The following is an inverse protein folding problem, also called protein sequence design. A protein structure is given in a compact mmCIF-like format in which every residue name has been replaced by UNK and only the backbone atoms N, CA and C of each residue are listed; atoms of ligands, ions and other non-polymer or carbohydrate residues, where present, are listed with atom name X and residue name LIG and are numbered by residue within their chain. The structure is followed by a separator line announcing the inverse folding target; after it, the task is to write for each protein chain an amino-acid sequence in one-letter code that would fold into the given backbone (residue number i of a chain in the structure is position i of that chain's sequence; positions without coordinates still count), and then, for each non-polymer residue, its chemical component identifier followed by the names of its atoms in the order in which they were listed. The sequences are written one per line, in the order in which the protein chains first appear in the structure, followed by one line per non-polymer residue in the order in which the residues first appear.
data_IF_689098800719
#
_entry.id   IF_689098800719
#
_cell.length_a   1.000
_cell.length_b   1.000
_cell.length_c   1.000
_cell.angle_alpha   90.00
_cell.angle_beta   90.00
_cell.angle_gamma   90.00
#
_symmetry.space_group_name_H-M   'P 1'
#
loop_
_entity.id
_entity.type
_entity.pdbx_description
1 polymer ?
#
# COMPACT_ATOMS: atom_id res chain seq x y z
N UNK A 1 3.62 8.31 15.92
CA UNK A 1 2.57 7.07 14.84
C UNK A 1 1.46 8.08 15.55
N UNK A 2 0.72 8.28 14.52
CA UNK A 2 -0.60 8.94 14.29
C UNK A 2 -1.58 8.31 15.09
N UNK A 3 -2.39 8.93 16.15
CA UNK A 3 -3.49 8.43 17.26
C UNK A 3 -4.49 8.25 16.47
N UNK A 4 -5.58 7.37 16.16
CA UNK A 4 -6.98 7.45 15.81
C UNK A 4 -8.08 7.04 16.88
N UNK A 5 -9.15 8.14 16.74
CA UNK A 5 -10.68 7.23 17.75
C UNK A 5 -10.52 6.33 16.79
N UNK A 6 -11.73 5.49 18.25
CA UNK A 6 -12.38 4.06 16.92
C UNK A 6 -13.14 4.52 16.06
N UNK A 7 -13.91 5.37 16.09
CA UNK A 7 -14.52 6.11 14.79
C UNK A 7 -13.84 6.14 14.24
N UNK A 8 -12.78 7.19 13.73
CA UNK A 8 -11.85 7.55 12.93
C UNK A 8 -11.36 6.03 12.43
N UNK A 9 -10.45 5.25 13.36
CA UNK A 9 -10.03 3.44 12.75
C UNK A 9 -11.21 3.06 12.24
N UNK A 10 -12.84 2.84 12.22
CA UNK A 10 -13.81 2.26 11.51
C UNK A 10 -13.84 2.86 10.26
N UNK A 11 -13.60 4.32 10.23
CA UNK A 11 -13.49 5.38 8.79
C UNK A 11 -12.43 4.53 7.83
N UNK A 12 -11.38 4.69 8.74
CA UNK A 12 -10.29 4.54 7.91
C UNK A 12 -10.06 2.98 7.61
N UNK A 13 -10.62 2.11 8.18
CA UNK A 13 -10.70 0.24 7.38
C UNK A 13 -11.78 0.72 6.39
N UNK A 14 -12.58 1.19 6.61
CA UNK A 14 -14.12 1.08 5.45
C UNK A 14 -13.20 1.80 4.17
N UNK A 15 -12.87 2.89 4.11
CA UNK A 15 -11.71 3.60 3.34
C UNK A 15 -11.24 2.68 2.20
N UNK A 16 -10.09 1.62 3.40
CA UNK A 16 -9.11 0.94 2.65
C UNK A 16 -9.79 -0.58 1.81
N UNK A 17 -10.75 -0.54 2.48
CA UNK A 17 -12.04 -1.72 1.76
C UNK A 17 -12.37 -1.23 0.41
N UNK A 18 -12.77 -0.19 0.36
CA UNK A 18 -13.49 0.91 -0.61
C UNK A 18 -12.29 0.75 -1.39
N UNK A 19 -11.04 1.20 -1.21
CA UNK A 19 -9.54 1.64 -2.34
C UNK A 19 -9.11 0.20 -2.72
N UNK A 20 -9.32 -0.99 -2.01
CA UNK A 20 -8.89 -2.03 -2.35
C UNK A 20 -9.74 -3.06 -3.11
N UNK A 21 -10.94 -2.63 -2.90
CA UNK A 21 -11.99 -3.31 -3.80
C UNK A 21 -12.48 -4.64 -3.06
N UNK A 22 -11.97 -4.87 -1.69
CA UNK A 22 -12.46 -5.97 -0.82
C UNK A 22 -13.81 -6.33 -1.20
N UNK A 23 -14.67 -5.70 -1.35
CA UNK A 23 -16.01 -6.18 -2.02
C UNK A 23 -16.66 -6.63 -3.06
N UNK A 24 -15.45 -6.66 -3.95
CA UNK A 24 -15.60 -7.43 -5.35
C UNK A 24 -14.76 -8.79 -5.70
N UNK A 25 -13.52 -8.08 -5.33
CA UNK A 25 -12.12 -8.92 -5.15
C UNK A 25 -11.72 -8.69 -4.06
N UNK A 26 -11.82 -9.92 -3.01
CA UNK A 26 -11.49 -9.91 -1.24
C UNK A 26 -10.68 -10.44 -1.49
N UNK A 27 -10.03 -10.04 -1.08
CA UNK A 27 -7.96 -10.32 -0.37
C UNK A 27 -7.47 -10.24 0.95
N UNK A 28 -7.71 -9.43 1.19
CA UNK A 28 -7.68 -9.10 2.97
C UNK A 28 -8.79 -9.57 3.88
N UNK A 29 -8.41 -9.71 5.08
CA UNK A 29 -9.22 -10.03 5.93
C UNK A 29 -9.23 -8.73 6.82
N UNK A 30 -11.07 -8.19 7.47
CA UNK A 30 -10.44 -7.16 8.32
C UNK A 30 -9.77 -6.85 9.57
N UNK A 31 -8.88 -7.85 10.07
CA UNK A 31 -8.00 -7.55 10.75
C UNK A 31 -6.61 -7.58 10.31
N UNK A 32 -6.21 -8.01 8.79
CA UNK A 32 -5.49 -7.92 7.91
C UNK A 32 -5.39 -6.33 7.93
N UNK A 33 -6.86 -6.13 7.26
CA UNK A 33 -7.11 -4.46 7.18
C UNK A 33 -6.61 -3.36 8.69
N UNK A 34 -6.73 -4.04 9.66
CA UNK A 34 -6.72 -3.05 10.80
C UNK A 34 -4.88 -3.20 10.75
N UNK A 35 -4.08 -4.20 10.59
CA UNK A 35 -2.82 -4.66 10.87
C UNK A 35 -1.89 -3.58 9.61
N UNK A 36 -2.57 -3.88 8.25
CA UNK A 36 -2.65 -2.61 7.55
C UNK A 36 -2.08 -1.47 7.59
N UNK A 37 -3.64 -0.84 8.11
CA UNK A 37 -3.18 0.66 8.74
C UNK A 37 -2.29 0.66 10.01
N UNK A 38 -2.55 0.08 10.75
CA UNK A 38 -0.97 0.10 11.95
C UNK A 38 0.09 0.41 11.52
N UNK A 39 0.35 -0.53 10.62
CA UNK A 39 1.61 -0.84 10.01
C UNK A 39 2.20 0.75 9.22
N UNK A 40 1.23 1.14 8.83
CA UNK A 40 1.41 2.56 7.57
C UNK A 40 1.04 3.87 8.74
N UNK A 41 1.64 3.61 10.27
CA UNK A 41 1.04 4.52 10.79
C UNK A 41 -0.03 5.23 11.20
N UNK A 42 -1.05 4.48 11.04
CA UNK A 42 -2.34 4.73 10.98
C UNK A 42 -2.57 5.69 10.03
N UNK A 43 -2.00 5.93 8.65
CA UNK A 43 -2.64 6.52 7.19
C UNK A 43 -2.97 6.11 6.27
N UNK A 44 -4.39 6.13 5.93
CA UNK A 44 -4.83 5.40 5.38
C UNK A 44 -4.54 5.38 3.67
N UNK A 45 -4.28 6.32 3.38
CA UNK A 45 -3.48 5.99 1.74
C UNK A 45 -2.09 5.50 1.67
N UNK A 46 -1.60 5.65 2.68
CA UNK A 46 -0.37 4.55 3.14
C UNK A 46 -0.46 3.32 3.01
N UNK A 47 -1.40 2.90 3.69
CA UNK A 47 -2.00 1.45 3.70
C UNK A 47 -2.54 1.08 2.57
N UNK A 48 -3.58 1.78 2.15
CA UNK A 48 -4.10 1.63 0.38
C UNK A 48 -2.90 1.59 0.05
N UNK A 49 -1.81 1.78 -0.45
CA UNK A 49 -0.89 1.86 -1.13
C UNK A 49 0.04 0.18 -1.22
N UNK A 50 0.51 -0.06 0.06
CA UNK A 50 0.35 -0.73 0.15
C UNK A 50 0.57 -2.31 0.25
N UNK A 51 -0.96 -2.13 0.08
CA UNK A 51 -2.56 -3.48 -0.25
C UNK A 51 -2.37 -3.34 -1.11
N UNK A 52 -2.54 -2.50 -2.64
CA UNK A 52 -1.92 -2.31 -4.11
C UNK A 52 -0.86 -3.32 -4.18
N UNK A 53 -0.13 -2.67 -3.76
CA UNK A 53 1.30 -3.73 -4.02
C UNK A 53 1.54 -5.07 -3.68
N UNK A 54 0.92 -5.70 -2.39
CA UNK A 54 0.31 -6.71 -2.13
C UNK A 54 -0.42 -6.98 -2.98
N UNK A 55 -1.48 -6.66 -3.37
CA UNK A 55 -2.58 -7.23 -4.32
C UNK A 55 -1.69 -7.80 -5.76
N UNK A 56 -0.51 -6.95 -6.67
CA UNK A 56 0.15 -7.05 -7.59
C UNK A 56 0.95 -8.02 -7.82
N UNK A 57 1.14 -9.32 -6.27
CA UNK A 57 1.89 -9.85 -5.69
C UNK A 57 1.39 -11.28 -6.57
N UNK A 58 0.13 -11.51 -6.74
CA UNK A 58 -0.66 -12.86 -6.42
C UNK A 58 0.24 -12.80 -8.14
N UNK A 59 1.08 -13.77 -8.72
CA UNK A 59 1.34 -14.11 -9.89
C UNK A 59 0.16 -15.25 -10.55
N UNK A 60 0.83 -15.34 -12.26
CA UNK A 60 -0.44 -16.09 -12.86
C UNK A 60 -0.41 -17.72 -12.29
N UNK A 61 -1.49 -18.32 -12.06
CA UNK A 61 -1.36 -19.37 -11.70
C UNK A 61 -1.94 -20.56 -13.13
N UNK A 62 -1.03 -21.30 -13.81
CA UNK A 62 -1.15 -22.55 -14.09
C UNK A 62 -1.39 -23.16 -13.68
N UNK A 63 -2.98 -24.07 -14.26
CA UNK A 63 -3.88 -25.04 -13.84
C UNK A 63 -3.92 -25.99 -14.64
N UNK A 64 -4.12 -27.24 -14.28
CA UNK A 64 -3.68 -28.93 -15.14
C UNK A 64 -4.67 -28.38 -16.13
N UNK A 65 -4.28 -29.08 -17.58
CA UNK A 65 -4.91 -28.77 -18.76
C UNK A 65 -4.69 -27.35 -19.67
N UNK A 66 -3.77 -26.93 -19.20
CA UNK A 66 -3.24 -25.78 -19.98
C UNK A 66 -4.21 -24.37 -19.34
N UNK A 67 -5.18 -23.98 -18.55
CA UNK A 67 -5.70 -23.56 -18.33
C UNK A 67 -4.64 -22.24 -16.93
N UNK A 68 -4.53 -20.98 -17.79
CA UNK A 68 -4.50 -20.06 -17.20
C UNK A 68 -5.25 -18.67 -16.88
N UNK A 69 -5.02 -17.98 -15.61
CA UNK A 69 -5.57 -17.12 -15.09
C UNK A 69 -4.35 -15.74 -15.12
N UNK A 70 -5.10 -15.50 -15.79
CA UNK A 70 -4.50 -14.07 -16.17
C UNK A 70 -3.98 -13.22 -14.88
N UNK A 71 -2.55 -12.75 -15.47
CA UNK A 71 -2.08 -11.97 -13.84
C UNK A 71 -2.78 -10.80 -13.95
N UNK A 72 -2.85 -10.07 -13.15
CA UNK A 72 -3.74 -9.10 -12.78
C UNK A 72 -2.70 -7.97 -11.65
N UNK A 73 -1.21 -8.53 -12.06
CA UNK A 73 -0.09 -7.36 -11.18
C UNK A 73 -0.37 -6.13 -11.87
N UNK A 74 -0.51 -6.09 -13.45
CA UNK A 74 -0.11 -4.78 -13.85
C UNK A 74 -1.48 -3.72 -13.45
N UNK A 75 -2.40 -4.37 -13.54
CA UNK A 75 -3.90 -3.41 -12.87
C UNK A 75 -3.58 -3.16 -11.74
N UNK A 76 -2.64 -4.14 -10.63
CA UNK A 76 -2.66 -3.09 -9.17
C UNK A 76 -1.57 -2.39 -9.24
N UNK A 77 -0.57 -2.56 -10.10
CA UNK A 77 0.67 -1.56 -10.13
C UNK A 77 0.03 0.00 -10.99
N UNK A 78 -0.79 -0.10 -11.77
CA UNK A 78 -1.03 1.15 -12.42
C UNK A 78 -1.92 2.26 -11.25
N UNK A 79 -2.60 0.93 -10.60
CA UNK A 79 -3.43 2.06 -8.79
C UNK A 79 -2.47 1.97 -8.46
N UNK A 80 -1.52 1.68 -7.70
CA UNK A 80 -0.75 1.79 -6.69
C UNK A 80 0.54 3.20 -7.32
N UNK A 81 0.84 3.20 -8.72
CA UNK A 81 1.69 4.10 -9.28
C UNK A 81 0.71 5.22 -9.26
N UNK A 82 -0.76 5.54 -9.23
CA UNK A 82 -1.32 6.87 -8.75
C UNK A 82 -1.49 7.20 -7.83
N UNK A 83 -1.98 6.02 -6.83
CA UNK A 83 -1.92 6.37 -5.48
C UNK A 83 -0.79 7.15 -4.75
N UNK A 84 0.66 6.32 -5.22
CA UNK A 84 2.17 7.17 -4.92
C UNK A 84 2.17 8.18 -5.16
N UNK A 85 1.67 8.72 -6.67
CA UNK A 85 1.94 10.52 -6.80
C UNK A 85 0.88 11.01 -6.28
N UNK A 86 -0.19 10.62 -5.73
CA UNK A 86 -0.76 11.14 -4.97
C UNK A 86 -0.49 11.49 -3.15
N UNK A 87 0.02 10.65 -2.62
CA UNK A 87 0.44 10.59 -1.39
C UNK A 87 2.03 11.50 -1.16
N UNK A 88 3.19 11.68 -2.47
CA UNK A 88 4.03 12.42 -2.68
C UNK A 88 3.90 13.89 -2.93
N UNK A 89 2.36 14.28 -3.66
CA UNK A 89 1.95 15.44 -3.84
C UNK A 89 1.40 15.76 -2.60
N UNK A 90 0.61 15.04 -1.82
CA UNK A 90 0.44 15.46 -0.22
C UNK A 90 1.16 15.75 0.71
N UNK A 91 2.64 15.03 0.62
CA UNK A 91 3.83 14.97 1.43
C UNK A 91 4.23 16.71 1.19
N UNK A 92 4.02 17.21 -0.17
CA UNK A 92 4.96 18.23 -0.47
C UNK A 92 3.90 19.36 0.09
N UNK A 93 3.17 19.22 0.36
CA UNK A 93 1.44 20.03 0.78
C UNK A 93 0.90 19.96 1.93
N UNK A 94 2.50 19.10 2.28
CA UNK A 94 2.30 18.89 4.08
C UNK A 94 0.92 18.14 5.14
N UNK A 95 0.73 17.42 3.95
CA UNK A 95 -0.60 16.58 4.90
C UNK A 95 -0.11 15.58 5.32
N UNK A 96 0.96 15.47 5.43
CA UNK A 96 1.60 14.15 6.69
C UNK A 96 2.55 15.48 7.54
N UNK A 97 3.06 16.25 7.98
CA UNK A 97 3.64 16.66 8.41
C UNK A 97 3.82 16.11 10.07
N UNK A 98 2.43 15.45 10.77
CA UNK A 98 2.29 14.87 12.06
C UNK A 98 2.84 13.81 12.22
N UNK A 99 3.43 12.76 10.73
CA UNK A 99 3.84 11.89 11.29
C UNK A 99 5.35 11.62 10.26
N UNK A 100 5.70 12.41 9.59
CA UNK A 100 6.74 12.74 8.35
C UNK A 100 7.70 12.04 8.79
N UNK A 101 8.43 12.59 10.70
CA UNK A 101 9.56 11.92 11.10
C UNK A 101 9.66 10.59 11.15
N UNK A 102 8.58 9.87 11.60
CA UNK A 102 8.17 8.44 11.82
C UNK A 102 8.80 7.38 10.11
N UNK A 103 7.84 8.34 9.43
CA UNK A 103 8.02 7.99 7.82
C UNK A 103 9.70 8.22 7.53
N UNK A 104 10.25 8.74 7.67
CA UNK A 104 11.72 8.81 7.65
C UNK A 104 12.13 7.62 8.36
N UNK A 105 12.20 7.35 9.83
CA UNK A 105 12.77 6.83 10.54
C UNK A 105 12.34 5.43 10.27
N UNK A 106 11.69 4.94 9.67
CA UNK A 106 10.98 3.66 8.88
C UNK A 106 11.25 3.19 8.12
N UNK A 107 11.97 4.40 7.05
CA UNK A 107 12.34 4.09 5.64
C UNK A 107 10.96 5.05 4.37
N UNK A 108 9.44 4.76 5.07
CA UNK A 108 8.68 5.28 4.32
C UNK A 108 8.75 6.06 3.34
N UNK A 109 9.19 7.19 3.78
CA UNK A 109 9.11 8.09 3.31
C UNK A 109 10.01 8.49 1.29
N UNK A 110 11.55 7.09 1.71
CA UNK A 110 12.04 6.61 0.65
C UNK A 110 11.03 5.79 -0.88
N UNK A 111 9.94 5.45 -0.19
CA UNK A 111 8.35 4.70 -1.31
C UNK A 111 8.71 5.79 -2.07
N UNK A 112 8.56 7.46 -1.53
CA UNK A 112 7.70 8.33 -2.01
C UNK A 112 8.53 9.89 -2.69
N UNK A 113 9.93 9.34 -2.19
CA UNK A 113 10.94 10.41 -2.70
C UNK A 113 11.62 9.81 -4.42
N UNK A 114 11.69 8.60 -4.33
CA UNK A 114 12.25 8.56 -5.74
C UNK A 114 11.35 8.56 -6.89
N UNK A 115 11.93 9.17 -8.08
CA UNK A 115 11.55 10.21 -9.57
C UNK A 115 11.58 8.86 -10.06
N UNK A 116 11.58 7.80 -9.90
CA UNK A 116 11.98 6.53 -10.52
C UNK A 116 11.11 5.48 -9.69
N UNK A 117 10.23 4.39 -10.20
CA UNK A 117 9.09 3.83 -9.53
C UNK A 117 9.47 2.50 -8.62
N UNK A 118 11.11 2.21 -8.69
CA UNK A 118 11.99 1.77 -7.63
C UNK A 118 11.39 1.88 -5.87
N UNK A 119 9.94 1.87 -5.75
CA UNK A 119 9.93 1.73 -4.44
C UNK A 119 10.67 0.65 -3.16
N UNK A 120 10.57 1.00 -2.39
CA UNK A 120 11.74 0.16 -1.18
C UNK A 120 12.20 -1.34 -1.06
N UNK A 121 11.98 -1.99 -2.02
CA UNK A 121 12.07 -3.18 -2.62
C UNK A 121 13.38 -3.25 -3.34
N UNK A 122 13.65 -1.49 -3.67
CA UNK A 122 15.07 -1.78 -4.36
C UNK A 122 16.54 -1.39 -3.36
N UNK A 123 16.09 -1.20 -2.32
CA UNK A 123 16.61 -1.28 -1.49
C UNK A 123 17.22 -2.49 -0.36
N UNK A 124 15.73 -3.10 -0.57
CA UNK A 124 16.17 -4.62 -0.42
C UNK A 124 16.77 -5.84 -0.55
N UNK A 125 17.25 -5.44 -1.88
CA UNK A 125 18.32 -6.09 -2.75
C UNK A 125 18.98 -4.95 -3.48
N UNK A 126 20.22 -4.98 -2.83
CA UNK A 126 21.40 -4.43 -2.52
C UNK A 126 22.63 -4.59 -1.56
N UNK A 127 23.33 -5.73 -1.41
CA UNK A 127 24.12 -6.16 -0.26
C UNK A 127 23.76 -6.74 1.27
N UNK A 128 23.26 -8.41 0.93
CA UNK A 128 23.83 -8.88 2.07
C UNK A 128 23.36 -10.23 1.61
N UNK A 129 24.63 -11.18 1.39
CA UNK A 129 24.15 -12.82 1.65
C UNK A 129 23.34 -13.65 -0.08
#
# INVERSE_FOLDING_TARGET
MRILTDEQKISAIAYIKFKLLEDKWPFFTDAQIAMLLESNLNAQDLAVYEGLVAKSRVDSIELPGGLKKPSNREYWLSIAGEMRRKIAAAIEAGAYADIITEMEATGLMDVFRTSNGGGFYSMMRVDEI
#
